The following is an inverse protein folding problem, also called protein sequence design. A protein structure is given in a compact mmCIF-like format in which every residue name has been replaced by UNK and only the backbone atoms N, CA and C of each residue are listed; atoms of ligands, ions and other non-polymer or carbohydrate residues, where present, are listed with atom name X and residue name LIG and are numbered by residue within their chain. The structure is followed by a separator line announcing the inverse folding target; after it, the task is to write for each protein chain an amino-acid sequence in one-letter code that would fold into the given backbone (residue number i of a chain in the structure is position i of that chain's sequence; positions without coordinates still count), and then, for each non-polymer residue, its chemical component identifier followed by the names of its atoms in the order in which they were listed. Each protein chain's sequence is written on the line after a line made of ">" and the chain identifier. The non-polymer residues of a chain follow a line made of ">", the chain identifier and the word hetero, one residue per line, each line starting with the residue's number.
data_IF_432176048478
#
_entry.id   IF_432176048478
#
_cell.length_a   1.000
_cell.length_b   1.000
_cell.length_c   1.000
_cell.angle_alpha   90.00
_cell.angle_beta   90.00
_cell.angle_gamma   90.00
#
_symmetry.space_group_name_H-M   'P 1'
#
loop_
_entity.id
_entity.type
_entity.pdbx_description
1 polymer ?
#
# COMPACT_ATOMS: atom_id res chain seq x y z
N UNK A 1 -12.01 3.09 -5.08
CA UNK A 1 -11.39 3.94 -5.92
C UNK A 1 -9.79 4.46 -6.12
N UNK A 2 -9.97 5.66 -5.49
CA UNK A 2 -9.02 6.04 -5.09
C UNK A 2 -7.85 5.51 -4.91
N UNK A 3 -7.81 4.99 -3.69
CA UNK A 3 -6.81 3.90 -3.11
C UNK A 3 -6.50 2.79 -3.98
N UNK A 4 -7.72 1.97 -4.08
CA UNK A 4 -7.32 0.71 -4.92
C UNK A 4 -6.62 0.97 -5.61
N UNK A 5 -6.68 2.27 -6.94
CA UNK A 5 -5.76 2.39 -7.95
C UNK A 5 -4.23 2.69 -7.23
N UNK A 6 -4.15 3.47 -6.64
CA UNK A 6 -2.67 3.95 -5.65
C UNK A 6 -2.04 2.65 -5.63
N UNK A 7 -2.71 1.88 -4.73
CA UNK A 7 -2.30 0.29 -4.89
C UNK A 7 -1.85 -0.53 -5.48
N UNK A 8 -2.82 -0.57 -6.31
CA UNK A 8 -2.39 -1.62 -7.85
C UNK A 8 -1.59 -0.74 -8.68
N UNK A 9 -1.28 0.51 -8.57
CA UNK A 9 -0.17 1.01 -9.67
C UNK A 9 1.65 1.43 -8.53
N UNK A 10 1.16 1.33 -7.27
CA UNK A 10 2.20 0.88 -6.76
C UNK A 10 2.99 -0.57 -6.52
N UNK A 11 2.22 -1.58 -6.27
CA UNK A 11 2.43 -2.54 -7.03
C UNK A 11 3.85 -3.64 -6.07
N UNK A 12 3.49 -2.77 -4.75
CA UNK A 12 5.22 -3.18 -4.00
C UNK A 12 5.79 -4.38 -4.06
N UNK A 13 5.32 -5.54 -4.90
CA UNK A 13 5.81 -6.68 -5.34
C UNK A 13 6.00 -7.17 -7.49
N UNK A 14 5.65 -6.15 -7.59
CA UNK A 14 6.16 -6.14 -8.76
C UNK A 14 5.03 -7.35 -9.68
N UNK A 15 4.09 -7.65 -9.69
CA UNK A 15 3.14 -8.79 -9.94
C UNK A 15 2.08 -9.00 -10.85
N UNK A 16 1.83 -7.63 -11.66
CA UNK A 16 1.33 -7.22 -12.05
C UNK A 16 2.10 -7.30 -13.64
N UNK A 17 1.63 -7.47 -15.09
CA UNK A 17 -0.24 -7.89 -14.86
C UNK A 17 -0.23 -9.38 -14.71
N UNK A 18 0.80 -10.13 -14.23
CA UNK A 18 0.26 -11.32 -14.29
C UNK A 18 -0.44 -11.83 -12.84
N UNK A 19 -0.69 -11.17 -11.94
CA UNK A 19 -1.25 -11.23 -10.69
C UNK A 19 -2.85 -11.43 -11.14
N UNK A 20 -3.65 -12.07 -9.85
CA UNK A 20 -5.23 -12.32 -9.89
C UNK A 20 -5.29 -10.86 -9.59
N UNK A 21 -7.25 -10.68 -10.27
CA UNK A 21 -8.10 -9.90 -10.44
C UNK A 21 -7.78 -9.08 -8.61
N UNK A 22 -8.11 -9.56 -7.66
CA UNK A 22 -7.89 -9.62 -6.34
C UNK A 22 -6.78 -9.46 -5.75
N UNK A 23 -5.61 -9.09 -6.53
CA UNK A 23 -4.14 -8.78 -5.46
C UNK A 23 -4.71 -7.46 -4.82
N UNK A 24 -4.09 -7.73 -3.80
CA UNK A 24 -3.87 -6.46 -2.68
C UNK A 24 -5.46 -6.23 -1.91
N UNK A 25 -6.25 -6.63 -2.60
CA UNK A 25 -7.56 -6.29 -1.93
C UNK A 25 -7.67 -6.85 -0.51
N UNK A 26 -7.37 -7.72 0.08
CA UNK A 26 -7.00 -7.35 1.33
C UNK A 26 -6.45 -6.66 2.41
N UNK A 27 -4.95 -5.74 1.38
CA UNK A 27 -4.45 -4.91 2.46
C UNK A 27 -4.90 -3.33 1.79
N UNK A 28 -5.62 -3.39 0.96
CA UNK A 28 -6.75 -2.47 0.49
C UNK A 28 -7.59 -2.03 1.92
N UNK A 29 -8.20 -3.27 2.17
CA UNK A 29 -9.47 -3.32 3.12
C UNK A 29 -8.66 -2.64 4.33
N UNK A 30 -7.53 -2.95 4.68
CA UNK A 30 -7.06 -2.98 6.20
C UNK A 30 -6.79 -1.31 5.98
N UNK A 31 -6.09 -0.53 4.72
CA UNK A 31 -5.75 0.67 4.63
C UNK A 31 -6.99 1.58 4.63
N UNK A 32 -8.35 1.49 4.20
CA UNK A 32 -9.42 1.82 4.18
C UNK A 32 -10.28 1.74 5.46
N UNK A 33 -10.12 1.27 6.23
CA UNK A 33 -10.19 0.76 7.96
C UNK A 33 -9.33 1.68 8.38
N UNK A 34 -8.17 1.53 8.27
CA UNK A 34 -6.95 2.82 9.31
C UNK A 34 -7.65 4.09 9.26
N UNK A 35 -7.33 4.54 7.97
CA UNK A 35 -7.46 5.96 7.03
C UNK A 35 -8.86 6.78 7.73
N UNK A 36 -9.66 5.93 7.73
CA UNK A 36 -11.42 6.03 8.54
C UNK A 36 -10.80 6.53 10.24
N UNK A 37 -10.00 6.27 10.93
CA UNK A 37 -9.62 6.43 12.57
C UNK A 37 -8.62 7.39 12.45
N UNK A 38 -7.66 7.22 12.07
CA UNK A 38 -6.22 8.12 11.87
C UNK A 38 -5.73 8.78 10.40
N UNK A 39 -5.88 9.33 10.36
CA UNK A 39 -5.51 10.38 8.99
C UNK A 39 -4.17 10.90 9.22
N UNK A 40 -3.02 10.58 9.97
CA UNK A 40 -1.88 11.26 10.27
C UNK A 40 -0.95 10.48 9.34
N UNK A 41 -0.42 10.99 8.26
CA UNK A 41 0.60 10.32 7.46
C UNK A 41 1.36 9.86 8.02
N UNK A 42 2.05 10.02 9.25
CA UNK A 42 3.81 9.26 9.88
C UNK A 42 3.04 7.93 10.37
N UNK A 43 1.99 7.98 11.09
CA UNK A 43 1.02 6.49 11.48
C UNK A 43 0.95 5.87 10.13
N UNK A 44 0.04 6.11 8.98
CA UNK A 44 -0.23 5.57 7.90
C UNK A 44 1.16 5.14 7.13
N UNK A 45 2.16 5.58 6.92
CA UNK A 45 3.19 5.34 6.37
C UNK A 45 3.92 3.62 7.29
N UNK A 46 3.67 3.77 8.89
CA UNK A 46 4.30 2.98 9.34
C UNK A 46 3.51 1.64 9.64
N UNK A 47 1.92 1.52 9.31
CA UNK A 47 0.91 0.73 9.07
C UNK A 47 1.25 0.32 8.11
N UNK A 48 1.60 0.95 6.60
CA UNK A 48 1.73 0.05 5.11
C UNK A 48 3.12 -0.74 5.58
N UNK A 49 3.85 -0.22 5.84
CA UNK A 49 5.43 -0.97 6.36
C UNK A 49 4.97 -2.15 7.24
N UNK A 50 3.93 -1.95 8.06
CA UNK A 50 3.28 -3.19 9.15
C UNK A 50 2.73 -4.29 8.17
N UNK A 51 1.98 -3.99 6.81
CA UNK A 51 1.07 -4.99 6.41
C UNK A 51 1.63 -5.44 4.95
N UNK A 52 2.73 -5.00 4.41
CA UNK A 52 3.50 -5.24 3.52
C UNK A 52 4.93 -5.58 3.93
N UNK A 53 5.15 -7.07 3.58
CA UNK A 53 6.15 -8.11 3.42
C UNK A 53 7.45 -7.59 2.60
N UNK A 54 8.29 -6.45 3.96
CA UNK A 54 9.72 -5.58 3.33
C UNK A 54 10.28 -6.52 2.90
N UNK A 55 10.76 -7.57 3.51
CA UNK A 55 11.88 -8.68 2.91
C UNK A 55 11.54 -8.80 1.57
N UNK A 56 10.17 -9.07 0.68
CA UNK A 56 9.81 -9.74 -0.22
C UNK A 56 9.41 -8.35 -1.43
N UNK A 57 9.97 -7.39 -1.04
CA UNK A 57 10.05 -5.62 -1.54
C UNK A 57 11.36 -6.06 -2.54
N UNK A 58 11.62 -6.25 -3.78
CA UNK A 58 12.96 -6.40 -4.27
C UNK A 58 13.39 -5.03 -4.71
N UNK A 59 12.50 -4.02 -4.77
CA UNK A 59 12.52 -2.73 -5.56
C UNK A 59 12.52 -1.86 -4.49
N UNK A 60 13.80 -1.06 -3.98
CA UNK A 60 14.12 -0.26 -2.70
C UNK A 60 13.28 1.32 -2.93
N UNK A 61 12.88 1.50 -4.45
CA UNK A 61 12.24 2.45 -4.16
C UNK A 61 10.59 2.44 -4.11
N UNK A 62 10.30 1.32 -4.08
CA UNK A 62 8.80 1.11 -3.68
C UNK A 62 8.59 0.84 -2.09
N UNK A 63 10.16 0.87 -1.45
CA UNK A 63 9.63 1.06 0.46
C UNK A 63 9.46 2.36 0.77
N UNK A 64 9.60 3.09 -0.23
CA UNK A 64 9.07 4.64 0.51
C UNK A 64 7.70 4.78 1.03
N UNK A 65 7.43 3.92 2.13
CA UNK A 65 6.09 4.39 2.30
C UNK A 65 5.59 5.44 3.05
N UNK A 66 6.48 6.32 2.77
CA UNK A 66 5.81 8.11 3.35
C UNK A 66 5.53 8.34 2.16
N UNK A 67 5.97 8.18 1.37
CA UNK A 67 5.53 9.17 -0.34
C UNK A 67 4.25 8.24 -0.71
N UNK A 68 4.08 6.40 -0.59
CA UNK A 68 2.77 6.05 -0.73
C UNK A 68 1.31 6.60 0.47
N UNK A 69 1.95 6.85 1.47
CA UNK A 69 0.60 7.47 2.23
C UNK A 69 0.27 8.60 2.40
N UNK A 70 1.19 9.52 1.69
CA UNK A 70 0.80 10.91 1.15
C UNK A 70 -0.04 10.89 -0.31
N UNK A 71 0.39 9.53 -0.90
CA UNK A 71 -1.25 9.57 -1.90
C UNK A 71 -2.36 9.41 -1.67
N UNK A 72 -1.96 8.47 -0.37
CA UNK A 72 -3.45 8.13 0.23
C UNK A 72 -4.28 8.64 0.56
N UNK A 73 -3.94 9.88 0.88
CA UNK A 73 -5.23 10.81 1.69
C UNK A 73 -5.11 12.23 1.49
#
# INVERSE_FOLDING_TARGET
>A
MKIDNIIKEWDPYSLFPYAPQDEYNYEIKQIKSFIKYDKNIDNLAKFLESIFDVEVIYDENKKNFLEIAKELV
#
